data_IF_958390276185
#
_entry.id   IF_958390276185
#
_cell.length_a   1.000
_cell.length_b   1.000
_cell.length_c   1.000
_cell.angle_alpha   90.00
_cell.angle_beta   90.00
_cell.angle_gamma   90.00
#
_symmetry.space_group_name_H-M   'P 1'
#
loop_
_entity.id
_entity.type
_entity.pdbx_description
1 polymer ?
#
# COMPACT_ATOMS: atom_id res chain seq x y z
N UNK A 1 -19.59 -26.83 9.07
CA UNK A 1 -18.76 -26.26 8.94
C UNK A 1 -18.14 -25.60 7.46
N UNK A 2 -17.60 -24.51 7.73
CA UNK A 2 -17.00 -24.12 6.13
C UNK A 2 -15.77 -24.68 5.80
N UNK A 3 -15.49 -25.12 4.75
CA UNK A 3 -13.63 -24.96 4.21
C UNK A 3 -13.79 -24.15 3.00
N UNK A 4 -12.59 -23.29 3.26
CA UNK A 4 -12.24 -22.31 2.21
C UNK A 4 -11.30 -22.55 1.40
N UNK A 5 -11.45 -23.19 -0.04
CA UNK A 5 -10.15 -22.92 -0.63
C UNK A 5 -9.60 -21.84 -1.47
N UNK A 6 -8.72 -20.81 -1.02
CA UNK A 6 -7.98 -20.05 -1.82
C UNK A 6 -7.13 -19.71 -2.61
N UNK A 7 -7.10 -19.69 -3.99
CA UNK A 7 -6.31 -19.40 -4.67
C UNK A 7 -5.53 -18.18 -4.76
N UNK A 8 -4.53 -19.13 -5.30
CA UNK A 8 -2.93 -17.21 -4.73
C UNK A 8 -2.94 -16.52 -5.03
N UNK A 9 -4.26 -16.07 -6.00
CA UNK A 9 -4.14 -14.99 -6.80
C UNK A 9 -5.00 -14.17 -5.79
N UNK A 10 -6.03 -14.68 -5.14
CA UNK A 10 -6.89 -14.85 -3.86
C UNK A 10 -6.37 -13.65 -2.82
N UNK A 11 -5.13 -14.78 -2.28
CA UNK A 11 -4.36 -14.02 -1.05
C UNK A 11 -3.14 -13.08 -1.37
N UNK A 12 -2.95 -13.08 -2.70
CA UNK A 12 -2.37 -11.91 -3.24
C UNK A 12 -2.76 -10.74 -2.56
N UNK A 13 -4.19 -10.51 -3.87
CA UNK A 13 -4.84 -9.38 -3.80
C UNK A 13 -5.52 -8.93 -2.12
N UNK A 14 -5.66 -9.70 -1.35
CA UNK A 14 -6.19 -9.09 -0.01
C UNK A 14 -4.58 -8.90 0.39
N UNK A 15 -3.75 -8.96 0.37
CA UNK A 15 -2.72 -8.79 0.82
C UNK A 15 -1.97 -7.20 0.79
N UNK A 16 -2.98 -6.72 -0.29
CA UNK A 16 -2.14 -5.44 -0.98
C UNK A 16 -3.11 -4.49 -1.10
N UNK A 17 -4.46 -4.51 -0.97
CA UNK A 17 -5.54 -3.40 -1.13
C UNK A 17 -5.14 -2.43 0.47
N UNK A 18 -5.88 -1.88 0.58
CA UNK A 18 -5.90 -1.15 2.13
C UNK A 18 -7.80 -1.18 1.88
N UNK A 19 -8.23 -1.40 0.68
CA UNK A 19 -10.05 -1.87 0.79
C UNK A 19 -10.24 -3.39 0.99
N UNK A 20 -8.71 -3.73 1.35
CA UNK A 20 -9.63 -5.57 1.66
C UNK A 20 -9.21 -5.59 3.02
N UNK A 21 -8.85 -4.78 3.62
CA UNK A 21 -8.95 -4.63 4.95
C UNK A 21 -9.89 -5.29 5.72
N UNK A 22 -11.20 -4.99 5.83
CA UNK A 22 -11.93 -5.79 6.27
C UNK A 22 -12.27 -6.82 5.87
N UNK A 23 -11.97 -7.49 4.45
CA UNK A 23 -12.18 -8.47 4.25
C UNK A 23 -11.01 -9.88 4.90
N UNK A 24 -9.94 -9.31 5.19
CA UNK A 24 -9.17 -9.74 5.93
C UNK A 24 -9.82 -10.10 7.42
N UNK A 25 -10.03 -9.28 7.69
CA UNK A 25 -10.89 -8.94 9.44
C UNK A 25 -11.87 -9.95 9.60
N UNK A 26 -12.87 -9.95 8.46
CA UNK A 26 -13.38 -10.85 8.80
C UNK A 26 -13.04 -12.44 8.70
N UNK A 27 -12.21 -12.70 7.63
CA UNK A 27 -11.80 -14.37 7.59
C UNK A 27 -10.84 -14.64 8.63
N UNK A 28 -10.36 -13.41 9.80
CA UNK A 28 -9.76 -13.68 10.83
C UNK A 28 -10.58 -14.25 11.86
N UNK A 29 -11.86 -13.34 11.55
CA UNK A 29 -13.23 -13.32 12.83
C UNK A 29 -13.62 -15.17 12.56
N UNK A 30 -13.92 -15.21 11.14
CA UNK A 30 -14.80 -16.58 10.67
C UNK A 30 -13.92 -17.64 10.82
N UNK A 31 -12.15 -17.60 11.10
CA UNK A 31 -11.34 -19.02 11.65
C UNK A 31 -11.43 -18.84 13.15
N UNK A 32 -11.70 -17.55 13.58
CA UNK A 32 -11.31 -17.67 15.56
C UNK A 32 -12.21 -18.03 16.31
N UNK A 33 -13.62 -17.92 15.32
CA UNK A 33 -14.69 -18.17 15.67
C UNK A 33 -14.98 -20.31 15.33
N UNK A 34 -14.15 -20.70 14.90
CA UNK A 34 -14.07 -22.01 13.87
C UNK A 34 -15.12 -22.29 13.20
N UNK A 35 -16.08 -21.08 12.48
CA UNK A 35 -17.07 -21.62 11.61
C UNK A 35 -16.34 -21.60 10.02
N UNK A 36 -15.21 -20.77 9.92
CA UNK A 36 -14.59 -21.18 8.83
C UNK A 36 -12.85 -22.42 9.45
N UNK A 37 -12.72 -23.07 8.13
CA UNK A 37 -11.55 -23.41 8.38
C UNK A 37 -10.79 -23.28 6.87
N UNK A 38 -9.69 -22.16 6.85
CA UNK A 38 -9.17 -22.16 5.53
C UNK A 38 -8.19 -23.33 5.22
N UNK A 39 -8.40 -23.92 3.63
CA UNK A 39 -7.38 -24.81 2.90
C UNK A 39 -6.91 -24.43 2.14
N UNK A 40 -5.35 -24.64 2.64
CA UNK A 40 -4.22 -23.88 1.45
C UNK A 40 -3.51 -24.76 0.93
N UNK A 41 -3.53 -25.57 -0.45
CA UNK A 41 -2.44 -26.38 -0.96
C UNK A 41 -0.78 -25.64 -0.81
N UNK A 42 0.07 -26.68 -0.31
CA UNK A 42 1.41 -26.87 -0.71
C UNK A 42 1.87 -25.48 -1.63
N UNK A 43 1.43 -25.71 -3.15
CA UNK A 43 1.61 -24.99 -3.90
C UNK A 43 1.20 -24.06 -4.26
N UNK A 44 0.13 -23.21 -3.81
CA UNK A 44 -0.37 -22.33 -3.20
C UNK A 44 0.48 -21.27 -1.88
N UNK A 45 0.47 -22.30 -1.05
CA UNK A 45 1.33 -21.75 -0.22
C UNK A 45 2.85 -20.72 -0.94
N UNK A 46 3.62 -22.15 -1.76
CA UNK A 46 4.60 -21.68 -2.61
C UNK A 46 4.87 -20.65 -3.48
N UNK A 47 3.78 -20.31 -4.24
CA UNK A 47 3.56 -19.55 -5.12
C UNK A 47 3.23 -18.05 -3.74
N UNK A 48 2.49 -17.89 -3.58
CA UNK A 48 2.47 -16.84 -2.32
C UNK A 48 3.78 -16.16 -2.00
N UNK A 49 4.60 -16.90 -1.10
CA UNK A 49 6.05 -16.98 -0.64
C UNK A 49 6.94 -16.10 -1.89
N UNK A 50 6.98 -16.92 -3.10
CA UNK A 50 7.42 -16.47 -4.37
C UNK A 50 7.38 -14.97 -4.68
N UNK A 51 5.79 -14.52 -4.83
CA UNK A 51 5.50 -13.73 -5.28
C UNK A 51 4.72 -12.15 -4.03
N UNK A 52 4.95 -13.14 -2.95
CA UNK A 52 4.21 -11.10 -1.67
C UNK A 52 5.38 -10.35 -2.07
N UNK A 53 6.73 -10.72 -1.84
CA UNK A 53 7.01 -9.37 -1.93
C UNK A 53 6.92 -8.66 -3.55
N UNK A 54 6.92 -9.10 -4.53
CA UNK A 54 6.86 -7.87 -5.62
C UNK A 54 5.63 -7.16 -5.66
N UNK A 55 4.20 -8.43 -4.81
CA UNK A 55 3.26 -7.75 -4.85
C UNK A 55 3.03 -6.31 -4.12
N UNK A 56 3.42 -6.62 -2.77
CA UNK A 56 3.98 -5.61 -1.76
C UNK A 56 4.32 -4.31 -2.89
N UNK A 57 5.34 -4.27 -3.20
CA UNK A 57 6.12 -3.01 -4.09
C UNK A 57 5.81 -3.22 -5.11
N UNK A 58 4.64 -3.39 -5.66
CA UNK A 58 3.93 -3.07 -6.85
C UNK A 58 3.62 -1.87 -7.20
N UNK A 59 2.99 -1.36 -6.10
CA UNK A 59 2.63 -0.01 -5.60
C UNK A 59 3.59 1.44 -6.00
N UNK A 60 4.71 0.51 -5.57
CA UNK A 60 6.22 1.82 -5.43
C UNK A 60 6.67 1.50 -7.02
N UNK A 61 6.88 0.28 -7.23
CA UNK A 61 7.58 0.61 -8.76
C UNK A 61 6.73 0.85 -9.72
N UNK A 62 5.34 0.85 -9.83
CA UNK A 62 4.51 2.21 -10.62
C UNK A 62 4.60 3.23 -10.66
N UNK A 63 4.76 3.59 -8.72
CA UNK A 63 4.59 5.07 -8.68
C UNK A 63 6.14 5.67 -9.26
N UNK A 64 7.38 4.81 -9.12
CA UNK A 64 8.20 5.15 -9.39
C UNK A 64 8.54 5.50 -11.01
N UNK A 65 8.01 4.36 -11.67
CA UNK A 65 7.95 4.15 -12.89
C UNK A 65 7.12 5.87 -13.30
N UNK A 66 6.16 6.27 -13.01
CA UNK A 66 5.60 7.36 -13.06
C UNK A 66 6.37 8.56 -13.11
N UNK A 67 7.01 8.87 -11.81
CA UNK A 67 7.94 9.54 -11.96
C UNK A 67 9.06 9.83 -12.52
N UNK A 68 9.40 8.37 -12.95
CA UNK A 68 10.57 8.70 -13.89
C UNK A 68 10.35 9.17 -15.06
N UNK A 69 8.65 8.96 -15.77
CA UNK A 69 8.36 9.80 -16.57
C UNK A 69 8.18 11.03 -16.80
N UNK A 70 8.04 11.52 -15.25
CA UNK A 70 7.49 12.79 -15.41
C UNK A 70 8.58 13.34 -14.92
N UNK A 71 9.93 13.08 -14.78
CA UNK A 71 11.32 13.68 -14.62
C UNK A 71 12.03 13.49 -15.99
N UNK A 72 11.42 12.68 -17.14
CA UNK A 72 11.58 12.54 -18.46
C UNK A 72 11.11 13.95 -19.16
N UNK A 73 9.80 14.09 -19.01
CA UNK A 73 8.62 15.23 -19.43
C UNK A 73 9.88 16.79 -18.91
N UNK A 74 9.68 16.69 -17.36
CA UNK A 74 10.20 18.06 -17.00
C UNK A 74 12.08 18.65 -17.58
N UNK A 75 12.80 17.52 -17.53
CA UNK A 75 13.84 17.57 -18.18
C UNK A 75 13.89 17.97 -19.60
N UNK A 76 12.94 17.85 -20.16
CA UNK A 76 12.63 18.03 -21.72
C UNK A 76 12.05 19.63 -22.36
N UNK A 77 11.19 19.85 -21.07
CA UNK A 77 10.29 21.50 -21.01
C UNK A 77 10.91 22.33 -20.15
N UNK A 78 11.11 21.47 -18.86
CA UNK A 78 11.01 22.74 -17.92
C UNK A 78 12.42 23.58 -18.21
N UNK A 79 12.68 24.99 -18.09
CA UNK A 79 13.85 25.68 -18.59
C UNK A 79 14.46 26.02 -17.31
N UNK A 80 14.47 27.12 -17.10
CA UNK A 80 14.98 27.75 -15.54
C UNK A 80 14.10 27.12 -14.21
N UNK A 81 13.16 26.88 -13.92
CA UNK A 81 12.48 25.91 -13.21
C UNK A 81 13.32 24.21 -13.15
N UNK A 82 14.19 23.72 -13.99
CA UNK A 82 14.40 22.32 -14.12
C UNK A 82 14.90 22.01 -12.90
N UNK A 83 15.70 22.20 -12.07
CA UNK A 83 16.61 21.85 -11.09
C UNK A 83 15.41 22.08 -9.83
N UNK A 84 14.75 22.79 -9.35
CA UNK A 84 14.18 22.66 -8.06
C UNK A 84 12.75 21.57 -8.49
N UNK A 85 12.25 21.57 -9.79
CA UNK A 85 10.72 20.69 -9.94
C UNK A 85 11.53 19.38 -9.81
N UNK A 86 12.85 19.26 -10.35
CA UNK A 86 13.44 17.68 -10.11
C UNK A 86 13.73 17.20 -8.41
N UNK A 87 14.12 18.00 -7.81
CA UNK A 87 14.59 18.14 -6.12
C UNK A 87 13.11 17.47 -5.96
N UNK A 88 11.96 18.31 -6.05
CA UNK A 88 10.86 17.68 -5.14
C UNK A 88 10.32 16.58 -5.49
N UNK A 89 10.57 16.17 -6.91
CA UNK A 89 10.15 14.76 -7.34
C UNK A 89 11.36 13.40 -6.75
N UNK A 90 12.47 13.92 -5.99
CA UNK A 90 13.71 13.51 -5.63
C UNK A 90 13.41 13.41 -4.46
N UNK A 91 12.93 14.33 -3.58
CA UNK A 91 12.02 14.07 -2.38
C UNK A 91 11.03 12.81 -2.42
N UNK A 92 10.05 13.27 -2.99
CA UNK A 92 8.95 12.99 -2.83
C UNK A 92 9.59 11.24 -3.28
N UNK A 93 10.12 10.64 -4.32
CA UNK A 93 10.38 9.43 -4.87
C UNK A 93 11.49 8.71 -3.81
N UNK A 94 12.21 9.56 -2.57
CA UNK A 94 12.62 8.93 -1.74
C UNK A 94 12.10 8.55 -0.25
N UNK A 95 10.73 9.09 -0.34
CA UNK A 95 9.77 8.90 0.49
C UNK A 95 8.59 8.06 0.20
N UNK A 96 8.56 7.18 -0.84
CA UNK A 96 8.31 6.09 -1.61
C UNK A 96 7.98 4.72 -0.67
N UNK A 97 8.89 4.24 -0.11
CA UNK A 97 9.31 2.96 0.71
C UNK A 97 8.51 3.25 1.91
N UNK A 98 8.03 4.09 2.52
CA UNK A 98 7.10 4.43 3.57
C UNK A 98 6.03 4.14 3.27
N UNK A 99 5.21 4.36 2.30
CA UNK A 99 3.99 3.52 1.84
C UNK A 99 4.09 2.42 1.96
N UNK A 100 4.64 1.60 1.75
CA UNK A 100 5.12 0.38 1.86
C UNK A 100 4.55 -1.04 2.75
N UNK A 101 4.86 -0.01 4.25
CA UNK A 101 4.77 -0.31 5.46
C UNK A 101 3.63 -1.01 5.84
N UNK A 102 2.15 0.04 5.31
CA UNK A 102 1.07 -0.79 5.24
C UNK A 102 0.74 -1.94 4.47
N UNK A 103 0.96 -2.37 3.77
CA UNK A 103 1.16 -3.62 2.98
C UNK A 103 1.54 -4.40 3.50
N UNK A 104 2.86 -4.35 4.13
CA UNK A 104 3.49 -5.57 4.77
C UNK A 104 2.52 -5.63 6.28
N UNK A 105 2.10 -4.89 6.97
CA UNK A 105 0.94 -5.25 7.83
C UNK A 105 -0.16 -6.27 7.42
N UNK A 106 -0.75 -5.64 6.26
CA UNK A 106 -1.50 -6.63 5.74
C UNK A 106 -1.03 -8.35 5.23
N UNK A 107 0.53 -7.99 4.60
CA UNK A 107 1.15 -9.22 4.48
C UNK A 107 1.21 -10.21 5.71
N UNK A 108 1.57 -9.97 6.50
CA UNK A 108 1.59 -10.57 7.71
C UNK A 108 0.78 -10.77 8.71
N UNK A 109 -0.65 -10.29 8.18
CA UNK A 109 -1.80 -10.77 8.69
C UNK A 109 -2.61 -12.28 7.99
N UNK A 110 -2.02 -12.04 6.86
CA UNK A 110 -2.10 -13.38 5.71
C UNK A 110 -1.13 -14.65 6.08
N UNK A 111 -0.49 -13.98 5.94
CA UNK A 111 0.63 -15.04 6.78
C UNK A 111 0.48 -15.74 7.97
N UNK A 112 -0.20 -15.21 8.87
CA UNK A 112 -1.20 -15.75 9.95
C UNK A 112 -2.12 -16.63 9.51
N UNK A 113 -2.68 -16.40 8.76
CA UNK A 113 -4.15 -17.01 8.44
C UNK A 113 -3.78 -18.38 7.64
N UNK A 114 -2.61 -17.99 6.55
CA UNK A 114 -2.15 -19.13 5.95
C UNK A 114 -1.38 -19.88 6.98
N UNK A 115 -1.00 -19.65 7.87
CA UNK A 115 -0.30 -20.48 9.31
C UNK A 115 -1.01 -21.07 10.28
N UNK A 116 -2.11 -20.56 10.77
CA UNK A 116 -3.41 -21.55 10.82
C UNK A 116 -4.64 -22.12 10.19
N UNK A 117 -3.84 -21.93 9.13
CA UNK A 117 -4.90 -23.34 7.23
C UNK A 117 -4.92 -24.34 8.13
N UNK A 118 -5.49 -25.31 7.37
CA UNK A 118 -5.28 -26.37 7.09
C UNK A 118 -4.89 -27.00 6.06
N UNK A 119 -2.73 -26.97 5.77
CA UNK A 119 -2.27 -27.06 5.03
C UNK A 119 -2.64 -28.63 4.34
N UNK A 120 -2.50 -28.26 2.74
CA UNK A 120 -2.75 -30.46 2.13
C UNK A 120 -1.37 -30.16 0.66
N UNK A 121 -1.38 -31.16 1.56
CA UNK A 121 -0.05 -31.84 0.18
C UNK A 121 -0.59 -32.02 -1.36
N UNK A 122 -0.54 -31.94 -2.48
CA UNK A 122 -0.38 -31.95 -3.64
C UNK A 122 -0.35 -33.50 -3.88
N UNK A 123 -1.91 -34.35 -4.24
CA UNK A 123 -1.84 -35.65 -4.31
C UNK A 123 -1.57 -36.07 -5.97
N UNK A 124 -0.91 -37.50 -5.50
CA UNK A 124 -0.49 -37.97 -7.08
C UNK A 124 -1.59 -37.90 -8.19
N UNK A 125 -2.90 -38.34 -7.39
CA UNK A 125 -4.57 -38.31 -8.18
C UNK A 125 -4.65 -36.93 -8.51
N UNK A 126 -4.73 -35.85 -7.62
CA UNK A 126 -4.84 -34.19 -8.75
C UNK A 126 -3.74 -34.19 -9.80
N UNK A 127 -2.62 -34.00 -9.61
CA UNK A 127 -1.35 -34.23 -10.81
C UNK A 127 -2.00 -34.95 -11.74
N UNK A 128 -2.36 -35.98 -11.76
CA UNK A 128 -2.74 -37.05 -12.99
C UNK A 128 -3.90 -36.41 -13.92
N UNK A 129 -5.03 -36.56 -12.99
CA UNK A 129 -6.31 -35.57 -13.43
C UNK A 129 -6.17 -34.05 -14.18
N UNK A 130 -5.17 -33.12 -13.46
CA UNK A 130 -4.71 -32.26 -13.80
C UNK A 130 -3.81 -32.20 -15.27
N UNK A 131 -3.44 -33.74 -15.62
CA UNK A 131 -2.42 -33.61 -17.31
C UNK A 131 -3.84 -34.33 -17.33
N UNK A 132 -4.83 -35.34 -17.32
CA UNK A 132 -5.73 -35.61 -18.22
C UNK A 132 -6.71 -33.92 -18.50
N UNK A 133 -6.76 -33.47 -17.78
CA UNK A 133 -7.79 -31.74 -17.86
C UNK A 133 -6.75 -31.07 -19.14
N UNK A 134 -5.53 -31.04 -19.65
CA UNK A 134 -4.68 -30.84 -20.53
C UNK A 134 -4.87 -31.33 -21.63
N UNK A 135 -5.00 -32.74 -22.08
CA UNK A 135 -4.93 -33.60 -22.82
C UNK A 135 -6.56 -33.39 -23.33
N UNK A 136 -7.56 -33.22 -22.65
CA UNK A 136 -8.27 -33.05 -23.46
C UNK A 136 -8.84 -31.62 -23.80
N UNK A 137 -7.98 -30.83 -23.23
CA UNK A 137 -7.95 -29.13 -23.44
C UNK A 137 -9.13 -28.85 -22.73
N UNK A 138 -9.27 -29.35 -21.34
CA UNK A 138 -10.43 -28.81 -20.41
C UNK A 138 -9.75 -27.65 -19.59
N UNK A 139 -11.13 -27.07 -18.81
CA UNK A 139 -10.71 -25.59 -18.14
C UNK A 139 -9.45 -26.12 -17.60
N UNK A 140 -8.88 -25.44 -16.85
CA UNK A 140 -8.23 -24.01 -17.09
C UNK A 140 -7.56 -24.17 -18.51
N UNK A 141 -7.44 -25.42 -19.20
CA UNK A 141 -6.45 -25.49 -20.62
C UNK A 141 -7.20 -25.14 -22.00
N UNK A 142 -8.84 -24.84 -21.90
CA UNK A 142 -9.41 -23.96 -22.74
C UNK A 142 -8.61 -22.76 -23.79
N UNK A 143 -7.68 -22.26 -22.85
CA UNK A 143 -7.31 -21.37 -23.36
C UNK A 143 -5.93 -21.47 -23.47
N UNK A 144 -5.15 -20.91 -24.51
CA UNK A 144 -3.74 -21.44 -25.04
C UNK A 144 -2.60 -20.99 -23.75
N UNK A 145 -2.36 -21.42 -22.51
CA UNK A 145 -2.11 -20.84 -21.30
C UNK A 145 -1.07 -21.91 -20.52
N UNK A 146 -0.07 -21.70 -19.90
CA UNK A 146 0.63 -22.42 -18.73
C UNK A 146 -0.14 -22.35 -17.85
N UNK A 147 -1.48 -23.62 -17.58
CA UNK A 147 -2.29 -22.96 -16.66
C UNK A 147 -2.19 -24.71 -15.63
N UNK A 148 -1.22 -25.21 -15.70
CA UNK A 148 -1.15 -26.38 -15.07
C UNK A 148 -1.23 -26.14 -13.53
N UNK A 149 -0.86 -24.81 -12.61
CA UNK A 149 -1.06 -24.80 -11.15
C UNK A 149 -2.46 -24.70 -10.98
N UNK A 150 -3.08 -23.86 -11.60
CA UNK A 150 -4.53 -23.66 -11.88
C UNK A 150 -5.21 -25.21 -11.89
N UNK A 151 -4.82 -26.04 -12.93
CA UNK A 151 -5.49 -27.13 -13.12
C UNK A 151 -5.15 -28.26 -11.85
N UNK A 152 -3.79 -28.20 -11.00
CA UNK A 152 -3.29 -28.66 -9.95
C UNK A 152 -4.47 -28.84 -8.71
N UNK A 153 -4.48 -26.97 -8.83
CA UNK A 153 -5.13 -26.77 -7.49
C UNK A 153 -7.09 -27.04 -7.27
N UNK A 154 -7.36 -26.77 -8.51
CA UNK A 154 -8.87 -27.49 -8.60
C UNK A 154 -9.19 -28.57 -8.69
N UNK A 155 -7.59 -29.56 -8.97
CA UNK A 155 -8.51 -30.77 -8.48
C UNK A 155 -8.10 -31.41 -7.21
N UNK A 156 -6.86 -30.56 -6.84
CA UNK A 156 -6.94 -30.72 -5.59
C UNK A 156 -8.22 -30.22 -4.72
N UNK A 157 -8.82 -29.53 -4.61
CA UNK A 157 -10.14 -28.65 -4.03
C UNK A 157 -11.05 -30.31 -4.86
N UNK A 158 -11.30 -30.57 -5.67
CA UNK A 158 -12.24 -31.40 -6.19
C UNK A 158 -12.22 -32.92 -5.07
N UNK A 159 -10.86 -33.23 -5.07
CA UNK A 159 -10.50 -34.20 -4.24
C UNK A 159 -10.60 -34.29 -2.97
N UNK A 160 -10.55 -33.15 -2.21
CA UNK A 160 -10.19 -32.64 -0.87
C UNK A 160 -12.34 -32.62 -0.49
N UNK A 161 -12.68 -32.17 -1.94
CA UNK A 161 -14.59 -31.75 -1.40
C UNK A 161 -15.07 -33.39 -1.51
N UNK A 162 -14.14 -34.19 -2.40
CA UNK A 162 -14.50 -35.95 -2.29
C UNK A 162 -14.98 -36.15 -0.70
N UNK A 163 -13.94 -35.97 0.19
CA UNK A 163 -13.82 -36.44 1.70
C UNK A 163 -14.72 -35.89 2.24
N UNK A 164 -15.22 -34.80 2.07
CA UNK A 164 -16.19 -33.92 3.07
C UNK A 164 -17.48 -34.93 3.82
N UNK A 165 -17.78 -34.65 4.77
CA UNK A 165 -19.58 -35.03 4.78
C UNK A 165 -20.55 -34.03 4.48
N UNK A 166 -20.51 -33.79 3.20
CA UNK A 166 -21.75 -32.78 2.92
C UNK A 166 -22.99 -32.52 3.36
N UNK A 167 -23.12 -33.21 4.66
CA UNK A 167 -24.95 -32.87 5.15
C UNK A 167 -24.41 -31.99 6.12
N UNK A 168 -23.02 -31.45 6.50
CA UNK A 168 -22.85 -31.18 7.81
C UNK A 168 -21.90 -29.82 7.06
N UNK A 169 -21.17 -29.92 6.38
CA UNK A 169 -20.34 -29.38 5.54
C UNK A 169 -20.24 -28.76 3.98
N UNK A 170 -20.17 -27.63 4.05
CA UNK A 170 -19.86 -27.12 2.83
C UNK A 170 -18.54 -26.60 2.32
N UNK A 171 -18.12 -26.12 1.10
CA UNK A 171 -16.60 -26.40 0.81
C UNK A 171 -16.83 -25.30 -0.69
N UNK A 172 -16.23 -24.36 -0.07
CA UNK A 172 -16.13 -22.78 -1.54
C UNK A 172 -14.38 -23.02 -1.72
N UNK A 173 -14.30 -23.20 -3.00
CA UNK A 173 -13.60 -22.75 -3.78
C UNK A 173 -13.91 -21.18 -4.53
N UNK A 174 -12.57 -20.14 -4.27
CA UNK A 174 -12.34 -19.07 -4.13
C UNK A 174 -11.41 -19.00 -5.37
N UNK A 175 -11.37 -17.85 -6.40
CA UNK A 175 -10.39 -17.25 -7.32
C UNK A 175 -10.76 -16.32 -7.78
N UNK A 176 -9.93 -15.02 -7.94
CA UNK A 176 -10.39 -14.08 -9.41
C UNK A 176 -9.48 -14.25 -10.54
N UNK A 177 -9.48 -15.61 -11.12
CA UNK A 177 -8.93 -15.87 -12.39
C UNK A 177 -10.24 -16.27 -12.89
N UNK A 178 -11.33 -15.31 -13.50
CA UNK A 178 -12.15 -15.62 -14.41
C UNK A 178 -12.06 -16.02 -15.85
N UNK A 179 -11.30 -15.40 -16.17
CA UNK A 179 -10.68 -16.62 -17.54
C UNK A 179 -10.66 -17.67 -17.92
N UNK A 180 -10.07 -18.43 -16.80
CA UNK A 180 -9.79 -19.82 -16.66
C UNK A 180 -11.08 -20.29 -15.88
N UNK A 181 -11.29 -20.04 -14.81
CA UNK A 181 -12.41 -20.62 -14.23
C UNK A 181 -13.84 -20.32 -14.17
N UNK A 182 -14.16 -19.31 -15.35
CA UNK A 182 -15.83 -18.72 -15.17
C UNK A 182 -16.66 -19.50 -16.36
N UNK A 183 -17.70 -19.32 -16.55
CA UNK A 183 -18.36 -19.23 -18.01
C UNK A 183 -18.47 -17.85 -18.16
N UNK A 184 -19.11 -17.77 -19.20
CA UNK A 184 -19.91 -16.04 -19.53
C UNK A 184 -20.37 -15.78 -18.64
N UNK A 185 -21.10 -15.71 -18.00
CA UNK A 185 -21.38 -15.18 -16.17
C UNK A 185 -20.12 -15.67 -15.44
N UNK A 186 -19.25 -14.54 -15.16
CA UNK A 186 -18.37 -14.73 -14.41
C UNK A 186 -18.33 -14.98 -12.87
N UNK A 187 -19.91 -15.29 -12.43
CA UNK A 187 -20.33 -15.83 -11.11
C UNK A 187 -20.61 -16.87 -10.71
N UNK A 188 -20.52 -17.40 -12.23
CA UNK A 188 -20.54 -19.07 -12.53
C UNK A 188 -19.32 -20.24 -12.96
N UNK A 189 -19.23 -21.02 -12.73
CA UNK A 189 -18.00 -21.78 -12.84
C UNK A 189 -18.03 -21.92 -14.35
N UNK A 190 -17.00 -22.31 -14.97
CA UNK A 190 -16.75 -23.24 -16.30
C UNK A 190 -17.52 -24.26 -16.69
N UNK A 191 -18.15 -24.27 -17.77
CA UNK A 191 -18.66 -25.57 -17.70
C UNK A 191 -18.16 -27.20 -17.81
N UNK A 192 -17.07 -26.98 -17.46
CA UNK A 192 -15.96 -28.41 -17.40
C UNK A 192 -15.54 -28.49 -16.37
N UNK A 193 -15.93 -27.64 -15.22
CA UNK A 193 -16.40 -27.84 -13.52
C UNK A 193 -17.47 -28.18 -12.90
N UNK A 194 -18.84 -28.67 -13.90
CA UNK A 194 -20.04 -29.05 -13.95
C UNK A 194 -20.01 -30.45 -12.71
N UNK A 195 -18.82 -30.71 -13.03
CA UNK A 195 -18.87 -32.58 -12.10
C UNK A 195 -18.26 -32.30 -10.92
N UNK A 196 -17.18 -30.98 -10.75
CA UNK A 196 -16.77 -30.61 -9.09
C UNK A 196 -18.10 -29.74 -8.32
N UNK A 197 -18.38 -28.98 -9.09
CA UNK A 197 -19.84 -28.02 -8.68
C UNK A 197 -20.93 -28.64 -8.79
N UNK A 198 -21.24 -29.77 -8.02
CA UNK A 198 -22.60 -30.43 -8.57
C UNK A 198 -23.11 -30.96 -7.14
N UNK A 199 -23.24 -30.68 -6.20
CA UNK A 199 -23.28 -30.65 -4.54
C UNK A 199 -24.11 -28.83 -4.29
N UNK A 200 -25.16 -28.44 -3.59
CA UNK A 200 -25.10 -26.79 -3.32
C UNK A 200 -24.14 -26.88 -2.44
N UNK A 201 -23.36 -27.90 -1.58
CA UNK A 201 -22.56 -27.94 -0.48
C UNK A 201 -21.50 -27.35 -1.16
N UNK A 202 -20.42 -27.31 -2.54
CA UNK A 202 -19.85 -27.20 -3.13
C UNK A 202 -19.78 -26.06 -4.13
N UNK A 203 -19.42 -25.10 -3.60
CA UNK A 203 -19.73 -23.64 -3.83
C UNK A 203 -18.48 -22.76 -5.08
N UNK A 204 -18.82 -22.59 -6.14
CA UNK A 204 -17.39 -21.79 -6.87
C UNK A 204 -17.95 -19.92 -6.49
N UNK A 205 -16.97 -19.46 -6.18
CA UNK A 205 -16.89 -17.91 -6.22
C UNK A 205 -15.51 -17.24 -6.94
N UNK A 206 -16.02 -16.28 -7.36
CA UNK A 206 -15.00 -15.03 -8.46
C UNK A 206 -14.57 -14.47 -7.29
N UNK A 207 -15.21 -14.06 -6.05
CA UNK A 207 -14.59 -12.93 -5.56
C UNK A 207 -15.03 -13.46 -3.69
N UNK A 208 -14.01 -12.66 -2.84
CA UNK A 208 -14.27 -13.28 -1.21
C UNK A 208 -15.44 -12.43 -0.64
N UNK A 209 -15.87 -11.61 -1.48
CA UNK A 209 -16.66 -11.07 -0.54
C UNK A 209 -18.27 -11.65 -0.55
N UNK A 210 -19.05 -12.29 -1.88
CA UNK A 210 -19.84 -13.09 -2.19
C UNK A 210 -20.01 -14.84 -0.99
N UNK A 211 -18.56 -15.05 -0.88
CA UNK A 211 -18.80 -16.12 -0.42
C UNK A 211 -18.80 -15.99 1.51
N UNK A 212 -17.97 -14.89 1.75
CA UNK A 212 -17.56 -14.21 2.76
C UNK A 212 -19.62 -14.13 3.85
N UNK A 213 -20.16 -13.64 2.26
CA UNK A 213 -21.92 -12.90 2.68
C UNK A 213 -22.83 -14.91 2.44
N UNK A 214 -22.17 -15.61 1.93
CA UNK A 214 -22.81 -16.54 1.83
C UNK A 214 -22.69 -17.32 3.52
N UNK A 215 -21.82 -16.87 4.20
CA UNK A 215 -21.93 -17.82 5.48
C UNK A 215 -22.28 -17.02 6.49
N UNK A 216 -21.98 -15.33 6.61
CA UNK A 216 -22.61 -14.74 7.45
C UNK A 216 -22.84 -13.18 6.76
N UNK A 217 -24.03 -13.01 6.29
CA UNK A 217 -24.41 -11.78 5.48
C UNK A 217 -24.01 -10.45 6.14
N UNK A 218 -23.85 -10.41 7.40
CA UNK A 218 -23.83 -9.09 8.08
C UNK A 218 -22.49 -8.77 8.46
N UNK A 219 -21.54 -9.81 8.79
CA UNK A 219 -20.30 -9.52 9.26
C UNK A 219 -19.38 -8.47 8.76
N UNK A 220 -19.49 -8.43 7.09
CA UNK A 220 -18.72 -7.45 6.56
C UNK A 220 -18.88 -6.32 6.59
N UNK A 221 -20.70 -5.49 7.11
CA UNK A 221 -21.52 -4.45 7.57
C UNK A 221 -20.86 -3.97 8.49
N UNK A 222 -20.59 -4.76 9.53
CA UNK A 222 -20.06 -4.77 11.13
C UNK A 222 -18.96 -3.71 11.23
N UNK A 223 -18.09 -4.89 10.56
CA UNK A 223 -16.54 -4.86 10.40
C UNK A 223 -16.16 -3.33 9.67
N UNK A 224 -16.75 -2.89 8.53
CA UNK A 224 -16.89 -1.95 7.73
C UNK A 224 -17.39 -0.90 8.70
N UNK A 225 -18.47 -0.73 9.69
CA UNK A 225 -18.54 -0.08 10.60
C UNK A 225 -17.67 0.40 11.38
N UNK A 226 -17.55 -0.42 11.68
CA UNK A 226 -16.08 -0.77 13.26
C UNK A 226 -15.18 -0.11 12.44
N UNK A 227 -14.62 -0.01 11.10
CA UNK A 227 -13.46 0.60 10.51
C UNK A 227 -13.94 1.86 10.00
N UNK A 228 -14.59 2.67 9.78
CA UNK A 228 -15.58 3.55 9.41
C UNK A 228 -14.77 4.84 10.48
N UNK A 229 -15.15 4.09 11.51
CA UNK A 229 -14.59 5.21 12.90
C UNK A 229 -13.36 5.46 13.19
N UNK A 230 -12.34 4.81 12.38
CA UNK A 230 -11.37 4.46 12.52
C UNK A 230 -10.50 5.97 11.71
N UNK A 231 -10.23 7.43 12.58
CA UNK A 231 -9.83 8.34 12.01
C UNK A 231 -9.24 8.44 10.66
N UNK A 232 -9.36 8.18 9.43
CA UNK A 232 -8.66 8.41 8.38
C UNK A 232 -7.49 9.38 8.70
N UNK A 233 -5.97 8.92 8.43
CA UNK A 233 -4.87 9.63 8.64
C UNK A 233 -4.36 10.23 7.87
N UNK A 234 -3.95 11.43 8.10
CA UNK A 234 -3.57 12.78 6.52
C UNK A 234 -2.77 12.20 5.70
N UNK A 235 -2.80 12.07 4.35
CA UNK A 235 -2.20 11.46 3.21
C UNK A 235 -1.00 12.72 3.41
N UNK A 236 0.02 11.68 2.68
CA UNK A 236 0.79 11.80 3.41
C UNK A 236 1.59 13.23 1.91
N UNK A 237 0.88 13.83 0.98
CA UNK A 237 1.02 14.76 0.66
C UNK A 237 0.33 15.92 1.52
N UNK A 238 -0.43 16.18 2.48
CA UNK A 238 -0.99 16.98 3.29
C UNK A 238 0.11 16.74 4.19
N UNK A 239 0.50 15.76 4.57
CA UNK A 239 1.43 16.19 5.10
C UNK A 239 2.92 17.15 5.01
N UNK A 240 3.22 16.64 3.90
CA UNK A 240 4.13 17.35 3.15
C UNK A 240 4.10 18.64 2.76
N UNK A 241 2.84 18.95 2.41
CA UNK A 241 2.75 20.09 2.25
C UNK A 241 2.29 21.17 3.43
N UNK A 242 2.02 20.73 4.49
CA UNK A 242 1.82 21.27 5.59
C UNK A 242 3.24 21.62 6.40
N UNK A 243 4.16 20.72 6.05
CA UNK A 243 5.80 20.50 6.75
C UNK A 243 6.31 21.73 5.79
N UNK A 244 6.20 22.01 4.51
CA UNK A 244 7.23 22.43 3.43
C UNK A 244 6.32 24.18 3.62
N UNK A 245 5.11 24.61 3.95
CA UNK A 245 4.72 25.58 4.73
C UNK A 245 5.45 26.10 6.44
N UNK A 246 5.49 25.31 7.22
CA UNK A 246 6.11 25.53 8.29
C UNK A 246 7.41 25.43 8.32
N UNK A 247 8.41 25.00 7.27
CA UNK A 247 10.17 25.16 6.82
C UNK A 247 10.17 26.61 6.59
N UNK A 248 9.14 26.87 5.74
CA UNK A 248 9.36 28.35 5.21
C UNK A 248 8.97 29.30 6.06
N UNK A 249 7.97 29.41 7.13
CA UNK A 249 7.73 30.41 8.35
C UNK A 249 8.95 30.00 9.56
N UNK A 250 9.54 29.29 9.74
CA UNK A 250 10.26 28.80 10.65
C UNK A 250 11.88 29.49 10.52
N UNK A 251 12.14 29.46 8.57
CA UNK A 251 13.26 30.01 8.37
C UNK A 251 13.17 31.64 8.46
N UNK A 252 12.12 31.76 8.23
CA UNK A 252 11.35 33.23 7.28
C UNK A 252 11.87 34.33 8.88
N UNK A 253 11.17 33.69 9.81
CA UNK A 253 11.53 34.03 11.60
C UNK A 253 12.64 34.64 11.82
N UNK A 254 13.63 33.17 11.65
CA UNK A 254 14.85 33.00 11.60
C UNK A 254 15.61 33.99 10.77
N UNK A 255 15.80 34.74 9.76
CA UNK A 255 15.83 35.60 8.87
C UNK A 255 15.70 37.18 9.23
N UNK A 256 14.43 37.23 10.01
CA UNK A 256 14.12 38.34 10.10
C UNK A 256 14.61 38.81 11.52
N UNK A 257 14.99 37.53 12.73
CA UNK A 257 15.84 37.97 13.66
C UNK A 257 17.12 38.27 13.37
N UNK A 258 17.85 38.06 12.28
CA UNK A 258 18.93 38.07 10.98
C UNK A 258 19.36 39.58 11.17
N UNK A 259 17.66 40.12 10.06
CA UNK A 259 18.01 41.53 9.83
C UNK A 259 17.83 42.22 10.87
N UNK A 260 16.70 42.06 12.18
CA UNK A 260 16.98 43.09 12.98
C UNK A 260 18.60 43.01 13.52
N UNK A 261 19.06 41.89 13.65
CA UNK A 261 20.57 41.70 14.30
C UNK A 261 21.60 42.47 12.89
N UNK A 262 21.23 42.71 12.04
CA UNK A 262 21.86 43.52 11.15
C UNK A 262 21.87 45.05 11.09
N UNK A 263 20.55 45.51 11.92
CA UNK A 263 19.81 46.91 11.86
C UNK A 263 20.16 46.92 13.57
N UNK A 264 20.75 46.33 14.29
CA UNK A 264 21.18 46.97 15.54
C UNK A 264 22.88 47.15 15.67
N UNK A 265 23.48 45.98 14.50
CA UNK A 265 24.95 46.03 14.12
C UNK A 265 25.70 45.26 14.70
N UNK A 266 24.80 44.42 15.64
CA UNK A 266 25.40 43.05 16.29
C UNK A 266 25.68 41.80 14.95
N UNK A 267 25.43 41.92 13.82
CA UNK A 267 25.42 41.05 13.06
C UNK A 267 26.08 42.27 11.31
N UNK A 268 27.50 41.72 11.20
CA UNK A 268 28.03 42.74 10.15
C UNK A 268 27.97 42.40 8.69
N UNK A 269 27.99 42.98 8.21
CA UNK A 269 27.57 42.79 6.40
C UNK A 269 28.84 43.11 5.14
N UNK A 270 29.30 41.98 5.18
CA UNK A 270 30.90 42.17 4.52
C UNK A 270 30.88 41.82 2.70
N UNK A 271 31.68 42.85 2.02
CA UNK A 271 31.66 42.24 1.05
C UNK A 271 31.91 41.09 0.36
N UNK A 272 31.18 40.29 -0.67
CA UNK A 272 31.66 38.72 -1.68
C UNK A 272 33.22 38.72 -1.36
N UNK A 273 33.97 37.85 -0.72
CA UNK A 273 35.05 37.39 -0.93
C UNK A 273 36.16 37.36 0.17
N UNK A 274 35.60 38.07 1.01
CA UNK A 274 36.02 38.71 2.45
C UNK A 274 36.22 37.19 3.43
N UNK A 275 37.62 36.90 3.53
CA UNK A 275 37.50 35.90 4.41
C UNK A 275 37.46 35.79 5.78
N UNK A 276 36.78 36.31 6.11
CA UNK A 276 35.88 36.70 7.62
C UNK A 276 34.49 35.46 7.76
N UNK A 277 34.65 34.53 8.86
CA UNK A 277 33.08 33.85 8.96
C UNK A 277 32.97 33.75 10.47
N UNK A 278 31.80 33.92 10.35
CA UNK A 278 31.23 33.22 11.97
C UNK A 278 29.25 33.98 11.57
N UNK A 279 29.10 33.60 13.36
CA UNK A 279 27.45 33.94 13.67
C UNK A 279 27.19 34.77 13.30
N UNK A 280 27.97 36.30 13.69
CA UNK A 280 28.01 37.91 13.66
C UNK A 280 28.20 38.56 12.74
N UNK A 281 28.56 37.46 11.50
CA UNK A 281 29.16 38.02 9.70
C UNK A 281 28.31 37.37 8.66
N UNK A 282 27.72 38.03 7.91
CA UNK A 282 27.30 37.82 6.63
C UNK A 282 27.75 38.19 5.82
N UNK A 283 28.16 37.46 4.25
CA UNK A 283 28.19 38.14 2.99
C UNK A 283 27.49 38.41 2.15
N UNK A 284 27.50 40.10 1.72
CA UNK A 284 26.25 40.69 0.76
C UNK A 284 25.65 40.02 0.03
N UNK A 285 26.36 38.65 -1.16
CA UNK A 285 25.78 37.89 -1.90
C UNK A 285 24.81 36.78 -1.05
N UNK A 286 24.78 36.38 0.12
CA UNK A 286 24.07 35.69 0.59
C UNK A 286 22.97 36.10 1.33
N UNK A 287 23.28 37.75 1.58
CA UNK A 287 22.47 38.64 1.79
C UNK A 287 20.94 38.44 1.19
N UNK A 288 21.63 39.20 0.02
CA UNK A 288 20.90 39.35 -1.80
C UNK A 288 19.96 37.89 -1.43
N UNK A 289 20.35 36.93 -1.65
CA UNK A 289 19.62 35.47 -2.20
C UNK A 289 18.76 35.28 -0.78
N UNK A 290 19.01 36.17 0.39
CA UNK A 290 18.17 36.00 1.38
C UNK A 290 16.84 36.65 1.24
N UNK A 291 17.29 38.00 0.83
CA UNK A 291 15.98 38.70 0.45
C UNK A 291 14.98 38.60 -0.38
N UNK A 292 15.88 37.72 -1.62
CA UNK A 292 14.85 37.30 -2.50
C UNK A 292 14.14 36.47 -2.11
N UNK A 293 14.86 35.30 -1.13
CA UNK A 293 13.67 34.53 -0.91
C UNK A 293 12.89 34.92 0.11
N UNK A 294 12.90 35.58 1.53
CA UNK A 294 12.43 36.08 2.02
C UNK A 294 10.90 36.99 1.60
N UNK A 295 11.16 37.83 -0.24
CA UNK A 295 9.93 38.30 -0.68
C UNK A 295 9.07 37.20 -1.01
N UNK A 296 9.88 35.88 -1.67
CA UNK A 296 8.80 34.73 -1.88
C UNK A 296 7.78 34.49 -0.92
N UNK A 297 8.66 33.53 0.29
CA UNK A 297 7.43 33.50 1.16
C UNK A 297 6.46 34.25 1.86
N UNK A 298 6.65 36.01 1.65
CA UNK A 298 5.70 36.97 2.19
C UNK A 298 4.51 36.93 0.97
N UNK A 299 5.40 36.66 -0.25
CA UNK A 299 4.17 36.60 -1.36
C UNK A 299 3.21 34.89 -1.45
N UNK A 300 4.01 33.77 -0.67
CA UNK A 300 3.32 32.86 -0.95
C UNK A 300 2.39 32.43 -0.04
N UNK A 301 2.76 33.10 1.60
CA UNK A 301 1.57 32.92 2.76
C UNK A 301 1.26 34.24 3.37
N UNK A 302 -0.14 34.30 3.64
CA UNK A 302 -0.62 35.30 4.16
C UNK A 302 -0.22 35.48 5.34
N UNK A 303 0.11 34.58 6.24
CA UNK A 303 0.50 34.80 7.72
C UNK A 303 2.02 34.33 7.97
N UNK A 304 2.70 35.34 7.91
CA UNK A 304 4.03 34.79 8.17
C UNK A 304 5.02 35.40 9.62
N UNK A 305 3.51 35.52 10.28
CA UNK A 305 3.86 36.33 12.00
C UNK A 305 3.75 38.10 11.32
N UNK A 306 4.36 38.77 13.05
CA UNK A 306 4.92 37.92 13.60
C UNK A 306 4.08 37.14 14.69
N UNK A 307 4.69 36.42 15.15
CA UNK A 307 4.18 35.23 16.25
C UNK A 307 4.31 35.69 17.75
N UNK A 308 3.16 35.03 18.64
CA UNK A 308 4.04 35.17 19.76
C UNK A 308 4.78 34.14 20.52
N UNK A 309 5.20 34.14 21.36
CA UNK A 309 6.47 32.77 21.67
C UNK A 309 5.29 31.67 22.24
N UNK A 310 4.15 31.54 22.08
CA UNK A 310 3.42 30.39 21.99
C UNK A 310 2.86 30.02 20.41
N UNK A 311 2.71 30.87 19.94
CA UNK A 311 2.13 30.19 18.60
C UNK A 311 3.20 30.14 18.18
N UNK A 312 4.72 30.85 17.72
CA UNK A 312 5.85 30.13 17.43
C UNK A 312 6.40 28.69 18.17
N UNK A 313 6.10 28.65 19.49
CA UNK A 313 6.06 27.45 20.10
C UNK A 313 5.42 26.03 19.11
N UNK A 314 4.44 26.91 18.99
CA UNK A 314 3.46 25.95 18.32
C UNK A 314 4.25 25.57 16.45
N UNK A 315 4.45 26.58 16.17
CA UNK A 315 4.72 26.23 14.92
C UNK A 315 6.18 25.41 15.03
N UNK A 316 6.80 25.14 15.88
CA UNK A 316 8.17 24.74 15.95
C UNK A 316 7.81 23.28 16.48
N UNK A 317 6.47 22.85 17.48
CA UNK A 317 6.13 21.55 17.72
C UNK A 317 5.73 21.42 16.36
N UNK A 318 4.91 21.48 15.83
CA UNK A 318 4.45 21.36 14.83
C UNK A 318 4.85 20.59 13.69
N UNK A 319 6.32 21.58 13.43
CA UNK A 319 7.36 21.22 12.34
C UNK A 319 8.33 19.78 13.16
N UNK A 320 8.36 19.45 14.10
CA UNK A 320 9.44 18.76 14.74
C UNK A 320 8.67 16.84 14.94
N UNK A 321 6.92 17.59 15.29
CA UNK A 321 5.91 16.49 14.99
C UNK A 321 5.96 15.81 13.55
N UNK A 322 5.76 16.93 12.36
CA UNK A 322 6.17 16.00 11.13
C UNK A 322 7.17 15.55 10.88
N UNK A 323 7.95 15.97 10.94
CA UNK A 323 9.98 15.58 10.29
C UNK A 323 9.85 14.23 11.93
N UNK A 324 9.85 14.08 12.40
CA UNK A 324 10.07 13.10 13.80
C UNK A 324 9.00 11.92 13.24
N UNK A 325 7.47 11.99 12.41
CA UNK A 325 6.67 11.01 11.84
C UNK A 325 7.43 10.65 10.16
N UNK A 326 7.92 11.94 9.71
CA UNK A 326 8.61 11.33 8.75
C UNK A 326 10.11 10.31 9.06
N UNK A 327 10.72 10.33 10.07
CA UNK A 327 11.92 9.46 10.46
C UNK A 327 13.30 10.78 11.34
N UNK A 328 12.71 11.78 10.77
CA UNK A 328 13.98 12.35 11.83
C UNK A 328 13.66 12.98 12.57
N UNK A 329 15.08 13.49 13.51
CA UNK A 329 15.39 13.15 15.49
C UNK A 329 14.29 14.65 15.68
N UNK A 330 13.64 14.68 16.52
CA UNK A 330 12.86 15.24 17.34
C UNK A 330 13.05 16.11 17.30
N UNK A 331 14.42 16.98 17.78
CA UNK A 331 15.05 18.56 18.06
C UNK A 331 15.54 18.64 16.11
N UNK A 332 15.34 17.99 15.32
CA UNK A 332 15.44 18.52 13.89
C UNK A 332 14.99 19.69 13.18
N UNK A 333 15.06 20.79 13.65
CA UNK A 333 14.38 22.31 13.04
C UNK A 333 15.01 22.52 12.04
N UNK A 334 16.43 22.49 11.48
CA UNK A 334 17.01 22.91 10.38
C UNK A 334 16.62 23.43 9.45
N UNK A 335 16.70 24.36 8.42
CA UNK A 335 15.84 24.92 7.72
C UNK A 335 16.31 25.91 6.65
#
# INVERSE_FOLDING_TARGET
MFYIFLDTCVLLDISTKKSDIPLVTALEELVGSKVVTLVVPDLVIAEYERNKEDVANKTTKRLSQEFKQVKAVISEFAGENQASALEVLDDINARLPLLTDANYVTINRVEKLIESANKVSISERSKIASVQRALDKKAPFHINKNSVADAVIIEQFSEFSDGLSLNTDSCFFITHNHNDFSSKDHRKPHADFESIFDSPNIQYFNNLVPAINAIDEDILAEIEFHHDFTEETRGLRDILNEMDELVDKVWYNRHQNSMWGIEQGNIKVVPEGTKQYGGNVIHENILNGALESAQQVESKYEDVGPWSDFEWGMINGKLSALRWVLGDEWDMLDT
#
